data_IF_722747396468
#
_entry.id   IF_722747396468
#
_cell.length_a   1.000
_cell.length_b   1.000
_cell.length_c   1.000
_cell.angle_alpha   90.00
_cell.angle_beta   90.00
_cell.angle_gamma   90.00
#
_symmetry.space_group_name_H-M   'P 1'
#
loop_
_entity.id
_entity.type
_entity.pdbx_description
1 polymer ?
#
# COMPACT_ATOMS: atom_id res chain seq x y z
N UNK A 1 27.30 -32.60 -26.33
CA UNK A 1 26.29 -33.02 -24.85
C UNK A 1 26.66 -31.99 -24.20
N UNK A 2 25.86 -31.29 -23.96
CA UNK A 2 24.62 -31.66 -23.28
C UNK A 2 23.61 -30.19 -24.37
N UNK A 3 22.59 -30.57 -24.08
CA UNK A 3 20.96 -29.40 -24.51
C UNK A 3 20.19 -29.13 -23.50
N UNK A 4 19.85 -28.15 -23.86
CA UNK A 4 18.49 -27.66 -23.17
C UNK A 4 18.47 -27.05 -21.56
N UNK A 5 18.23 -26.18 -21.53
CA UNK A 5 17.16 -25.23 -20.47
C UNK A 5 17.24 -23.61 -20.88
N UNK A 6 16.78 -23.13 -21.73
CA UNK A 6 16.08 -21.41 -21.91
C UNK A 6 14.91 -21.61 -22.19
N UNK A 7 14.12 -22.15 -21.90
CA UNK A 7 12.14 -22.20 -22.09
C UNK A 7 11.53 -22.07 -20.62
N UNK A 8 11.78 -20.88 -20.20
CA UNK A 8 10.85 -20.78 -19.27
C UNK A 8 11.08 -19.24 -18.89
N UNK A 9 11.61 -17.67 -19.41
CA UNK A 9 11.96 -17.17 -19.12
C UNK A 9 11.10 -15.76 -19.79
N UNK A 10 9.66 -15.84 -19.87
CA UNK A 10 8.54 -15.42 -20.61
C UNK A 10 8.29 -13.65 -19.66
N UNK A 11 8.82 -12.53 -20.39
CA UNK A 11 8.32 -11.46 -20.25
C UNK A 11 8.59 -10.72 -18.76
N UNK A 12 10.34 -10.69 -18.62
CA UNK A 12 10.72 -10.12 -17.26
C UNK A 12 10.99 -8.39 -18.09
N UNK A 13 10.97 -8.12 -19.28
CA UNK A 13 11.25 -6.85 -19.66
C UNK A 13 9.90 -5.26 -19.40
N UNK A 14 9.47 -5.23 -18.03
CA UNK A 14 8.09 -4.63 -18.07
C UNK A 14 8.60 -4.04 -16.40
N UNK A 15 10.12 -4.97 -15.58
CA UNK A 15 10.32 -4.60 -14.73
C UNK A 15 11.34 -3.60 -14.94
N UNK A 16 12.06 -3.19 -15.95
CA UNK A 16 13.51 -2.59 -16.09
C UNK A 16 13.71 -1.32 -15.27
N UNK A 17 13.11 -0.42 -14.69
CA UNK A 17 13.27 0.49 -13.89
C UNK A 17 12.69 0.25 -12.54
N UNK A 18 13.83 0.37 -11.52
CA UNK A 18 13.17 0.87 -10.15
C UNK A 18 13.48 2.16 -9.81
N UNK A 19 13.28 2.78 -9.09
CA UNK A 19 13.61 4.11 -8.26
C UNK A 19 13.03 4.07 -6.61
N UNK A 20 14.22 4.68 -6.50
CA UNK A 20 14.42 4.62 -4.66
C UNK A 20 14.38 5.98 -4.13
N UNK A 21 13.73 6.52 -3.64
CA UNK A 21 13.76 7.56 -2.61
C UNK A 21 13.61 7.95 -1.22
N UNK A 22 14.19 8.34 -0.35
CA UNK A 22 14.52 8.04 0.89
C UNK A 22 13.64 9.56 1.14
N UNK A 23 12.44 9.60 1.77
CA UNK A 23 12.43 10.76 3.00
C UNK A 23 13.28 11.14 3.74
N UNK A 24 13.07 12.87 4.17
CA UNK A 24 13.53 13.21 5.21
C UNK A 24 13.11 14.30 5.72
N UNK A 25 13.31 14.76 7.11
CA UNK A 25 13.01 15.27 7.76
C UNK A 25 12.78 17.11 7.39
N UNK A 26 13.97 17.42 6.36
CA UNK A 26 13.55 18.80 5.92
C UNK A 26 13.24 19.38 4.93
N UNK A 27 13.19 18.21 3.79
CA UNK A 27 12.37 17.85 2.78
C UNK A 27 11.25 17.32 2.52
N UNK A 28 10.94 16.29 3.68
CA UNK A 28 9.49 15.39 3.80
C UNK A 28 9.96 14.69 2.35
N UNK A 29 8.60 14.30 1.47
CA UNK A 29 8.48 13.69 0.29
C UNK A 29 8.63 14.46 -0.88
N UNK A 30 9.26 15.93 -0.84
CA UNK A 30 9.13 16.89 -1.93
C UNK A 30 9.83 16.57 -3.19
N UNK A 31 10.62 15.28 -3.01
CA UNK A 31 11.61 14.64 -3.86
C UNK A 31 10.51 13.95 -5.04
N UNK A 32 9.97 14.03 -4.51
CA UNK A 32 8.29 13.27 -5.68
C UNK A 32 7.90 13.97 -6.36
N UNK A 33 7.86 15.55 -6.59
CA UNK A 33 7.27 16.67 -7.12
C UNK A 33 7.63 16.65 -8.51
N UNK A 34 9.18 16.52 -8.60
CA UNK A 34 10.16 16.35 -9.96
C UNK A 34 9.87 15.00 -10.24
N UNK A 35 9.38 13.66 -10.02
CA UNK A 35 9.18 13.05 -10.46
C UNK A 35 7.93 12.95 -12.02
N UNK A 36 8.44 12.12 -13.21
CA UNK A 36 7.78 12.60 -14.76
C UNK A 36 8.05 11.34 -15.07
N UNK A 37 6.63 10.32 -15.45
CA UNK A 37 6.96 9.20 -16.37
C UNK A 37 7.81 8.16 -15.75
N UNK A 38 7.70 8.26 -14.61
CA UNK A 38 7.77 6.81 -13.89
C UNK A 38 7.89 5.32 -14.00
N UNK A 39 8.04 4.46 -14.64
CA UNK A 39 7.82 3.33 -15.18
C UNK A 39 8.30 1.79 -14.19
N UNK A 40 7.27 1.13 -14.12
CA UNK A 40 8.32 -0.20 -13.49
C UNK A 40 7.83 -0.09 -12.26
N UNK A 41 8.90 0.01 -10.72
CA UNK A 41 8.83 0.12 -9.52
C UNK A 41 9.08 1.29 -8.88
N UNK A 42 8.59 1.94 -8.03
CA UNK A 42 8.81 3.12 -7.25
C UNK A 42 8.95 2.53 -5.83
N UNK A 43 9.69 2.36 -5.10
CA UNK A 43 10.06 2.68 -3.34
C UNK A 43 10.42 3.83 -3.25
N UNK A 44 9.78 4.00 -1.93
CA UNK A 44 10.16 5.47 -1.09
C UNK A 44 10.38 5.14 0.60
N UNK A 45 11.29 5.09 0.75
CA UNK A 45 11.69 4.55 2.35
C UNK A 45 11.82 6.09 3.51
N UNK A 46 12.13 5.23 4.38
CA UNK A 46 12.08 6.36 6.04
C UNK A 46 11.00 7.26 5.85
N UNK A 47 9.78 7.20 5.49
CA UNK A 47 8.36 8.00 5.54
C UNK A 47 7.92 8.36 6.81
N UNK A 48 8.58 7.75 7.99
CA UNK A 48 8.52 7.85 9.15
C UNK A 48 9.22 8.70 9.52
N UNK A 49 9.80 9.72 9.49
CA UNK A 49 11.15 11.06 9.13
C UNK A 49 10.07 12.23 8.38
N UNK A 50 8.46 11.92 8.23
CA UNK A 50 8.27 13.24 7.09
C UNK A 50 6.95 13.93 8.14
N UNK A 51 7.82 14.95 8.67
CA UNK A 51 6.64 16.42 9.49
C UNK A 51 5.76 16.35 9.00
N UNK A 52 4.36 17.45 9.11
CA UNK A 52 2.88 17.87 8.93
C UNK A 52 3.44 18.84 7.65
N UNK A 53 4.89 19.63 8.12
CA UNK A 53 4.43 20.88 7.11
C UNK A 53 5.27 20.32 5.74
N UNK A 54 5.68 19.64 5.84
CA UNK A 54 6.34 19.28 3.79
C UNK A 54 5.07 18.45 3.59
N UNK A 55 3.72 18.56 3.88
CA UNK A 55 2.40 17.59 3.01
C UNK A 55 1.40 18.68 2.83
N UNK A 56 1.13 19.78 2.97
CA UNK A 56 0.43 20.81 2.47
C UNK A 56 -0.30 21.07 1.22
N UNK A 57 1.06 21.17 0.56
CA UNK A 57 0.77 21.14 -1.01
C UNK A 57 1.16 20.15 -2.34
N UNK A 58 0.99 19.25 -1.67
CA UNK A 58 1.59 18.09 -2.43
C UNK A 58 0.55 16.38 -2.78
N UNK A 59 -0.47 16.91 -2.18
CA UNK A 59 -1.55 15.76 -2.97
C UNK A 59 -1.32 15.43 -4.28
N UNK A 60 -1.82 13.86 -4.30
CA UNK A 60 -1.81 13.58 -5.63
C UNK A 60 -0.51 13.63 -6.41
N UNK A 61 0.73 13.53 -6.58
CA UNK A 61 1.54 13.99 -7.48
C UNK A 61 1.83 12.41 -7.62
N UNK A 62 1.56 11.68 -7.33
CA UNK A 62 2.18 10.07 -7.62
C UNK A 62 1.17 9.74 -8.37
N UNK A 63 -0.35 10.32 -8.34
CA UNK A 63 -1.37 9.66 -9.00
C UNK A 63 -1.26 10.24 -10.84
N UNK A 64 -0.84 11.61 -10.45
CA UNK A 64 -0.91 12.51 -11.93
C UNK A 64 0.78 11.76 -12.72
N UNK A 65 1.61 11.84 -11.90
CA UNK A 65 2.80 12.10 -12.73
C UNK A 65 4.19 10.79 -12.45
N UNK A 66 3.07 9.73 -11.76
CA UNK A 66 4.23 7.79 -12.03
C UNK A 66 3.04 7.48 -12.37
N UNK A 67 3.78 6.51 -13.71
CA UNK A 67 3.02 5.55 -14.03
C UNK A 67 3.67 4.12 -13.14
N UNK A 68 3.70 4.05 -12.01
CA UNK A 68 4.20 2.41 -11.74
C UNK A 68 3.49 2.05 -11.85
N UNK A 69 3.74 0.79 -11.94
CA UNK A 69 3.14 -0.90 -11.83
C UNK A 69 3.29 -1.21 -10.22
N UNK A 70 4.02 -0.90 -9.47
CA UNK A 70 4.79 -1.27 -8.39
C UNK A 70 4.94 -0.17 -7.55
N UNK A 71 4.39 -0.25 -6.38
CA UNK A 71 4.90 1.13 -5.14
C UNK A 71 5.06 0.11 -3.99
N UNK A 72 6.24 0.32 -3.26
CA UNK A 72 6.50 0.03 -2.24
C UNK A 72 6.82 1.06 -1.23
N UNK A 73 6.27 0.90 -0.19
CA UNK A 73 6.29 2.63 1.23
C UNK A 73 6.50 1.64 2.73
N UNK A 74 7.68 2.43 2.65
CA UNK A 74 8.63 1.70 3.72
C UNK A 74 8.66 3.28 4.92
N UNK A 75 8.29 2.94 6.16
CA UNK A 75 8.30 3.69 7.13
C UNK A 75 9.62 3.92 7.83
N UNK A 76 10.55 3.02 7.99
CA UNK A 76 12.06 2.58 8.02
C UNK A 76 12.01 3.48 9.36
N UNK A 77 11.49 3.49 10.82
CA UNK A 77 11.35 4.11 12.23
C UNK A 77 12.82 3.77 12.40
N UNK A 78 13.40 4.76 13.07
CA UNK A 78 14.47 4.45 14.30
C UNK A 78 13.88 4.52 15.51
N UNK A 79 14.13 3.80 16.16
CA UNK A 79 13.81 2.98 17.80
C UNK A 79 13.35 4.83 18.29
N UNK A 80 14.36 5.48 18.02
CA UNK A 80 14.27 7.21 18.90
C UNK A 80 12.97 7.97 17.99
N UNK A 81 12.29 7.47 17.12
CA UNK A 81 11.24 8.67 16.48
C UNK A 81 10.12 7.77 16.86
N UNK A 82 9.25 8.45 17.88
CA UNK A 82 8.25 7.54 18.38
C UNK A 82 7.23 7.72 17.51
N UNK A 83 6.14 6.94 17.32
CA UNK A 83 4.77 6.79 16.51
C UNK A 83 3.74 7.80 16.45
N UNK A 84 4.44 9.33 16.42
CA UNK A 84 3.57 9.87 16.58
C UNK A 84 3.01 10.15 15.16
N UNK A 85 1.71 10.22 15.00
CA UNK A 85 0.40 10.91 14.54
C UNK A 85 0.34 11.53 13.81
N UNK A 86 1.43 11.72 12.44
CA UNK A 86 1.22 11.85 10.70
C UNK A 86 1.14 10.87 9.47
N UNK A 87 1.39 9.62 9.93
CA UNK A 87 1.48 8.32 9.14
C UNK A 87 0.08 8.52 8.06
N UNK A 88 -0.90 8.18 8.57
CA UNK A 88 -1.67 8.24 7.88
C UNK A 88 -2.41 9.24 7.10
N UNK A 89 -1.86 10.71 7.45
CA UNK A 89 -1.86 11.77 6.50
C UNK A 89 -0.55 11.73 5.72
N UNK A 90 0.15 11.34 5.84
CA UNK A 90 1.19 10.82 4.72
C UNK A 90 0.86 10.04 3.87
N UNK A 91 0.46 8.89 4.38
CA UNK A 91 -0.28 7.66 3.32
C UNK A 91 -1.52 8.47 2.05
N UNK A 92 -2.16 8.84 3.44
CA UNK A 92 -3.46 9.69 2.11
C UNK A 92 -2.73 10.25 1.03
N UNK A 93 -1.50 11.35 1.31
CA UNK A 93 -0.90 12.17 0.37
C UNK A 93 -0.50 11.28 -0.69
N UNK A 94 -0.07 10.31 -0.54
CA UNK A 94 0.82 9.42 -1.55
C UNK A 94 -0.39 8.25 -2.23
N UNK A 95 -1.49 9.07 -2.37
CA UNK A 95 -2.17 8.30 -3.33
C UNK A 95 -1.65 8.00 -5.26
N UNK A 96 -1.72 6.49 -4.82
CA UNK A 96 -0.83 6.07 -6.38
C UNK A 96 -1.52 6.62 -7.38
N UNK A 97 -1.34 5.94 -8.84
CA UNK A 97 -1.77 5.91 -10.16
C UNK A 97 -2.90 4.97 -10.58
N UNK A 98 -4.12 5.02 -10.88
CA UNK A 98 -5.02 3.95 -11.10
C UNK A 98 -4.32 2.56 -12.14
N UNK A 99 -2.85 2.60 -12.05
CA UNK A 99 -2.23 2.01 -13.31
C UNK A 99 -1.31 1.24 -12.35
N UNK A 100 -1.74 1.21 -10.89
CA UNK A 100 -0.91 0.64 -10.06
C UNK A 100 -1.51 -0.83 -9.80
N UNK A 101 -0.33 -1.88 -10.20
CA UNK A 101 -0.68 -3.43 -9.77
C UNK A 101 -0.32 -3.98 -8.40
N UNK A 102 0.48 -3.67 -8.13
CA UNK A 102 1.57 -4.33 -6.45
C UNK A 102 1.10 -3.24 -5.66
N UNK A 103 1.06 -3.10 -4.54
CA UNK A 103 1.33 -1.98 -3.98
C UNK A 103 2.16 -2.89 -1.96
N UNK A 104 3.01 -2.22 -1.75
CA UNK A 104 3.57 -2.86 -0.67
C UNK A 104 3.87 -1.95 0.40
N UNK A 105 3.59 -2.03 1.62
CA UNK A 105 3.73 -1.06 3.34
C UNK A 105 3.76 -2.12 4.02
N UNK A 106 4.89 -1.56 4.72
CA UNK A 106 5.69 -2.04 5.80
C UNK A 106 6.26 -0.91 6.84
N UNK A 107 6.16 -1.41 7.92
CA UNK A 107 6.03 -0.27 9.25
C UNK A 107 5.24 1.19 9.26
N UNK A 108 4.23 0.77 8.91
CA UNK A 108 3.12 1.91 9.17
C UNK A 108 2.73 2.13 10.63
N UNK A 109 2.44 3.07 11.02
CA UNK A 109 2.46 3.12 12.59
C UNK A 109 0.72 4.14 12.69
N UNK A 110 -0.01 3.89 11.76
CA UNK A 110 -1.64 4.23 11.55
C UNK A 110 -2.25 3.45 11.92
N UNK A 111 -3.40 3.80 12.78
CA UNK A 111 -4.07 2.51 13.28
C UNK A 111 -5.35 2.03 11.70
N UNK A 112 -5.39 2.84 11.26
CA UNK A 112 -6.38 2.78 9.90
C UNK A 112 -5.42 3.02 8.47
N UNK A 113 -6.34 2.65 8.00
CA UNK A 113 -5.78 3.01 6.08
C UNK A 113 -6.37 3.99 5.22
N UNK A 114 -5.80 5.17 4.94
CA UNK A 114 -6.22 5.45 3.57
C UNK A 114 -7.65 5.39 2.72
N UNK A 115 -8.08 6.28 2.59
CA UNK A 115 -10.01 6.05 1.74
C UNK A 115 -9.44 5.77 0.50
N UNK A 116 -8.28 6.06 0.19
CA UNK A 116 -7.71 5.60 -1.64
C UNK A 116 -7.67 3.81 -1.94
N UNK A 117 -7.06 3.57 -0.49
CA UNK A 117 -6.69 1.78 -0.60
C UNK A 117 -8.18 1.41 -0.38
N UNK A 118 -9.08 1.68 0.16
CA UNK A 118 -10.33 1.32 0.27
C UNK A 118 -11.47 1.14 -1.56
N UNK A 119 -10.63 1.81 -2.37
CA UNK A 119 -11.39 2.54 -3.68
C UNK A 119 -11.49 2.19 -4.31
N UNK A 120 -12.03 0.73 -5.47
CA UNK A 120 -12.03 0.52 -6.20
C UNK A 120 -12.08 1.21 -7.65
N UNK A 121 -12.51 2.73 -7.45
CA UNK A 121 -12.70 3.41 -8.92
C UNK A 121 -11.47 4.11 -8.87
N UNK A 122 -10.27 3.86 -7.35
CA UNK A 122 -8.92 4.49 -7.47
C UNK A 122 -7.66 3.45 -7.81
N UNK A 123 -8.15 2.61 -7.77
CA UNK A 123 -7.11 1.10 -7.43
C UNK A 123 -7.78 0.12 -8.64
N UNK A 124 -8.25 0.19 -9.83
CA UNK A 124 -8.90 -0.35 -11.00
C UNK A 124 -8.25 -1.28 -10.90
N UNK A 125 -7.21 -1.86 -10.87
CA UNK A 125 -5.85 -2.40 -12.04
C UNK A 125 -4.81 -3.23 -10.65
N UNK A 126 -5.20 -3.23 -9.13
CA UNK A 126 -4.47 -3.78 -7.92
C UNK A 126 -4.66 -5.12 -7.97
N UNK A 127 -3.65 -5.67 -7.94
CA UNK A 127 -3.92 -7.14 -7.97
C UNK A 127 -3.12 -7.78 -6.49
N UNK A 128 -2.04 -6.94 -6.04
CA UNK A 128 -1.45 -7.46 -5.02
C UNK A 128 -1.43 -6.62 -4.04
N UNK A 129 -1.57 -6.51 -2.55
CA UNK A 129 -1.41 -6.12 -1.37
C UNK A 129 -0.62 -6.66 -0.92
N UNK A 130 0.47 -6.26 -0.15
CA UNK A 130 1.06 -7.08 1.34
C UNK A 130 1.44 -6.08 2.02
N UNK A 131 0.90 -5.91 3.39
CA UNK A 131 1.08 -5.40 4.65
C UNK A 131 1.99 -5.57 5.43
N UNK A 132 2.81 -5.14 5.81
CA UNK A 132 3.95 -5.45 7.42
C UNK A 132 4.68 -4.99 8.24
N UNK A 133 4.74 -5.49 9.33
CA UNK A 133 4.80 -4.68 10.51
C UNK A 133 4.01 -3.40 11.20
N UNK A 134 3.46 -3.34 10.37
CA UNK A 134 2.18 -2.07 11.19
C UNK A 134 1.85 -2.36 12.29
N UNK A 135 2.61 -2.09 13.20
CA UNK A 135 2.08 -2.39 15.16
C UNK A 135 1.09 -2.06 15.64
N UNK A 136 0.58 -0.78 15.07
CA UNK A 136 -0.62 -0.16 15.59
C UNK A 136 -1.81 -0.60 14.90
N UNK A 137 -1.76 -0.93 14.31
CA UNK A 137 -2.76 -1.54 12.56
C UNK A 137 -3.43 -2.35 13.99
N UNK A 138 -4.94 -2.01 14.00
CA UNK A 138 -5.97 -3.16 14.96
C UNK A 138 -6.47 -3.91 13.96
N UNK A 139 -7.15 -3.32 12.81
CA UNK A 139 -8.11 -3.43 12.05
C UNK A 139 -7.78 -3.47 10.78
N UNK A 140 -7.78 -4.23 10.03
CA UNK A 140 -7.00 -4.92 8.16
C UNK A 140 -8.38 -4.57 7.64
N UNK A 141 -8.96 -3.31 7.24
CA UNK A 141 -10.19 -3.33 6.20
C UNK A 141 -10.68 -4.48 5.34
N UNK A 142 -12.05 -4.22 4.98
CA UNK A 142 -12.16 -5.49 3.39
C UNK A 142 -11.83 -5.14 2.50
N UNK A 143 -11.01 -5.62 1.38
CA UNK A 143 -10.80 -5.00 0.10
C UNK A 143 -11.56 -5.27 -0.78
N UNK A 144 -12.40 -5.73 -0.32
CA UNK A 144 -13.79 -6.34 -1.59
C UNK A 144 -14.16 -5.56 -2.56
N UNK A 145 -14.06 -4.29 -2.17
CA UNK A 145 -14.20 -3.40 -3.66
C UNK A 145 -13.03 -3.07 -4.29
N UNK A 146 -12.29 -3.81 -4.09
CA UNK A 146 -11.17 -3.95 -5.47
C UNK A 146 -11.31 -4.52 -6.38
N UNK A 147 -11.90 -4.79 -7.58
CA UNK A 147 -12.00 -5.26 -8.83
C UNK A 147 -11.24 -6.13 -9.62
N UNK A 148 -9.81 -6.73 -9.31
CA UNK A 148 -8.92 -6.77 -10.00
C UNK A 148 -7.87 -7.43 -8.52
N UNK A 149 -8.49 -7.48 -7.52
CA UNK A 149 -7.36 -7.97 -5.99
C UNK A 149 -7.67 -9.16 -6.58
N UNK A 150 -6.13 -9.88 -6.13
CA UNK A 150 -6.13 -11.37 -6.28
C UNK A 150 -5.26 -12.32 -5.39
N UNK A 151 -4.44 -10.98 -4.57
CA UNK A 151 -3.67 -11.51 -3.28
C UNK A 151 -3.48 -10.63 -2.07
N UNK A 152 -3.52 -10.72 -1.12
CA UNK A 152 -3.28 -9.79 0.49
C UNK A 152 -2.64 -11.09 1.51
N UNK A 153 -1.39 -10.02 1.16
CA UNK A 153 -0.37 -10.55 2.48
C UNK A 153 -0.26 -9.69 3.18
N UNK A 154 -0.67 -10.09 4.48
CA UNK A 154 -0.19 -9.59 6.05
C UNK A 154 0.82 -9.96 6.91
N UNK A 155 1.38 -9.79 7.50
CA UNK A 155 2.34 -10.17 7.92
C UNK A 155 3.09 -9.57 9.40
N UNK A 156 3.69 -9.99 9.95
CA UNK A 156 4.03 -9.39 11.38
C UNK A 156 3.17 -8.00 12.19
N UNK A 157 1.85 -8.96 12.34
CA UNK A 157 0.79 -7.32 12.95
C UNK A 157 0.68 -7.81 14.35
N UNK A 158 1.91 -6.94 15.28
CA UNK A 158 1.25 -7.29 16.62
C UNK A 158 0.24 -7.05 16.97
N UNK A 159 -0.77 -6.00 16.85
CA UNK A 159 -2.03 -5.38 17.36
C UNK A 159 -2.93 -5.88 16.52
N UNK A 160 -2.64 -6.91 15.46
CA UNK A 160 -4.19 -7.44 14.80
C UNK A 160 -5.11 -8.30 15.32
N UNK A 161 -6.36 -7.31 15.58
CA UNK A 161 -7.65 -7.90 15.98
C UNK A 161 -8.60 -8.39 15.44
N UNK A 162 -8.18 -8.03 13.75
CA UNK A 162 -9.57 -8.29 12.77
C UNK A 162 -9.10 -8.00 11.42
N UNK A 163 -9.17 -8.62 10.32
CA UNK A 163 -9.33 -8.82 8.85
C UNK A 163 -10.80 -8.54 8.30
N UNK A 164 -11.11 -7.42 7.87
CA UNK A 164 -12.35 -7.64 7.03
C UNK A 164 -13.70 -7.10 7.71
N UNK A 165 -14.78 -6.48 7.61
CA UNK A 165 -15.76 -6.19 8.35
C UNK A 165 -16.15 -4.67 8.86
N UNK A 166 -16.87 -4.31 8.48
CA UNK A 166 -17.04 -2.58 9.18
C UNK A 166 -17.58 -2.86 10.57
N UNK A 167 -17.10 -2.39 11.46
CA UNK A 167 -18.10 -2.40 12.61
C UNK A 167 -19.49 -1.50 12.62
N UNK A 168 -20.12 -1.46 11.60
CA UNK A 168 -21.44 -0.29 11.36
C UNK A 168 -22.51 -1.61 11.45
N UNK A 169 -22.93 -2.88 12.37
CA UNK A 169 -23.90 -3.60 12.41
C UNK A 169 -24.64 -2.65 13.81
N UNK A 170 -24.83 -1.64 13.32
CA UNK A 170 -26.11 -1.23 14.37
C UNK A 170 -27.19 -0.56 13.82
N UNK A 171 -28.05 -1.90 13.93
CA UNK A 171 -29.63 -1.67 13.02
C UNK A 171 -29.90 -0.76 11.79
N UNK A 172 -30.48 -1.82 10.74
CA UNK A 172 -31.55 -1.82 10.05
C UNK A 172 -32.04 -3.17 9.47
N UNK A 173 -33.19 -3.52 10.10
CA UNK A 173 -33.32 -4.52 9.56
C UNK A 173 -34.22 -5.05 8.60
N UNK A 174 -33.75 -4.19 7.22
CA UNK A 174 -33.99 -5.09 5.83
C UNK A 174 -33.49 -3.96 4.73
N UNK A 175 -32.05 -4.85 4.94
CA UNK A 175 -31.62 -4.73 3.70
C UNK A 175 -30.54 -6.25 3.84
N UNK A 176 -30.76 -7.20 2.67
CA UNK A 176 -29.41 -8.46 2.81
C UNK A 176 -28.39 -8.16 3.48
N UNK A 177 -27.63 -8.48 4.10
CA UNK A 177 -26.15 -8.08 3.85
C UNK A 177 -25.60 -8.92 2.31
N UNK A 178 -24.84 -8.20 1.73
CA UNK A 178 -23.84 -9.01 0.71
C UNK A 178 -22.83 -8.51 1.28
N UNK A 179 -22.43 -9.65 1.57
CA UNK A 179 -21.32 -10.00 2.24
C UNK A 179 -20.40 -9.72 1.18
N UNK A 180 -19.32 -8.64 1.45
CA UNK A 180 -18.17 -7.73 0.23
C UNK A 180 -17.27 -9.78 0.43
N UNK A 181 -17.54 -9.95 0.07
CA UNK A 181 -16.52 -11.76 0.04
C UNK A 181 -15.26 -10.97 -1.19
N UNK A 182 -14.69 -11.13 -1.04
CA UNK A 182 -13.18 -10.88 -1.87
C UNK A 182 -13.46 -11.50 -3.57
N UNK A 183 -14.94 -11.12 -4.12
CA UNK A 183 -14.77 -11.78 -5.42
C UNK A 183 -13.63 -12.21 -5.92
N UNK A 184 -12.30 -11.68 -5.90
CA UNK A 184 -11.38 -12.31 -6.86
C UNK A 184 -9.80 -12.44 -6.00
N UNK A 185 -10.38 -12.31 -4.48
CA UNK A 185 -9.08 -13.35 -4.02
C UNK A 185 -8.40 -14.33 -4.02
N UNK A 186 -7.53 -15.15 -4.43
CA UNK A 186 -7.16 -16.38 -4.80
C UNK A 186 -5.79 -16.54 -3.14
N UNK A 187 -5.21 -15.76 -2.76
CA UNK A 187 -4.64 -15.73 -1.84
C UNK A 187 -4.55 -14.52 -0.69
N UNK A 188 -5.12 -15.16 0.60
CA UNK A 188 -4.81 -14.13 1.86
C UNK A 188 -4.19 -15.26 2.71
N UNK A 189 -3.09 -14.32 2.90
CA UNK A 189 -2.01 -15.15 4.03
C UNK A 189 -1.97 -13.90 5.31
N UNK A 190 -1.93 -14.43 6.29
CA UNK A 190 -2.05 -13.71 7.65
C UNK A 190 -1.46 -14.24 8.77
N UNK A 191 -0.05 -13.64 8.65
CA UNK A 191 0.82 -14.91 9.89
C UNK A 191 1.01 -13.34 11.21
N UNK A 192 0.46 -13.78 12.60
CA UNK A 192 0.50 -13.61 13.75
C UNK A 192 1.70 -14.02 14.25
N UNK A 193 2.60 -13.25 14.56
CA UNK A 193 3.77 -13.51 15.11
C UNK A 193 3.51 -12.76 16.69
N UNK A 194 3.32 -13.38 17.54
CA UNK A 194 3.26 -13.38 18.89
C UNK A 194 4.51 -12.78 19.54
#
# INVERSE_FOLDING_TARGET
MEKNATKAMGKLDELQTSWVFGACQENGISVLENLNNLRGALEIRRLGLVREASLAKRANVLSKKSKSRKLELYWDRDSSIGDEGNDLHVLEELQPHQNLHELLIEGFGGVQFPRWMLNGSLLPNLKSIMISYCSLCEHIPSFGELPCLEMVEIMHMRNLKSIGGSKDDRMDTSTTPQSSSFNCLKVLRADKHA
#
